data_IF_302982607287
#
_entry.id   IF_302982607287
#
_cell.length_a   1.000
_cell.length_b   1.000
_cell.length_c   1.000
_cell.angle_alpha   90.00
_cell.angle_beta   90.00
_cell.angle_gamma   90.00
#
_symmetry.space_group_name_H-M   'P 1'
#
loop_
_entity.id
_entity.type
_entity.pdbx_description
1 polymer ?
#
# COMPACT_ATOMS: atom_id res chain seq x y z
N UNK A 1 -3.59 -10.54 8.23
CA UNK A 1 -2.94 -11.33 9.49
C UNK A 1 -2.01 -12.48 8.79
N UNK A 2 -1.20 -13.32 9.02
CA UNK A 2 -0.11 -14.23 8.84
C UNK A 2 -1.09 -15.17 8.87
N UNK A 3 -2.39 -15.86 9.57
CA UNK A 3 -2.78 -16.88 9.16
C UNK A 3 -4.27 -16.60 8.75
N UNK A 4 -4.45 -15.85 7.77
CA UNK A 4 -5.50 -15.74 7.01
C UNK A 4 -5.57 -16.47 5.76
N UNK A 5 -4.34 -16.86 5.40
CA UNK A 5 -4.39 -18.08 4.07
C UNK A 5 -4.41 -19.38 4.55
N UNK A 6 -4.91 -19.83 6.00
CA UNK A 6 -6.02 -21.02 6.38
C UNK A 6 -6.81 -20.80 6.46
N UNK A 7 -7.22 -19.85 6.77
CA UNK A 7 -8.82 -19.98 7.08
C UNK A 7 -9.54 -20.48 5.96
N UNK A 8 -9.26 -20.15 4.66
CA UNK A 8 -10.47 -20.62 3.38
C UNK A 8 -8.62 -20.68 2.45
N UNK A 9 -9.59 -21.01 1.22
CA UNK A 9 -8.87 -21.37 -0.20
C UNK A 9 -8.79 -20.42 -1.03
N UNK A 10 -7.39 -19.79 -0.98
CA UNK A 10 -6.67 -18.29 -1.75
C UNK A 10 -6.36 -19.07 -2.85
N UNK A 11 -6.79 -19.36 -4.20
CA UNK A 11 -5.99 -20.11 -4.82
C UNK A 11 -5.08 -18.94 -6.18
N UNK A 12 -5.39 -17.68 -5.88
CA UNK A 12 -4.95 -16.51 -6.51
C UNK A 12 -3.60 -16.28 -5.77
N UNK A 13 -3.51 -16.27 -4.64
CA UNK A 13 -2.19 -15.91 -4.11
C UNK A 13 -1.83 -17.45 -3.52
N UNK A 14 -2.28 -18.78 -3.76
CA UNK A 14 -1.42 -19.68 -3.39
C UNK A 14 -0.34 -19.85 -4.96
N UNK A 15 -1.23 -19.36 -6.09
CA UNK A 15 -0.15 -19.41 -7.39
C UNK A 15 0.85 -18.66 -7.10
N UNK A 16 0.85 -17.34 -7.01
CA UNK A 16 2.20 -16.30 -6.42
C UNK A 16 3.07 -16.96 -5.28
N UNK A 17 2.43 -17.74 -4.32
CA UNK A 17 2.99 -18.40 -3.45
C UNK A 17 4.10 -19.40 -3.58
N UNK A 18 3.54 -20.19 -4.60
CA UNK A 18 4.08 -21.65 -5.53
C UNK A 18 5.55 -20.90 -6.26
N UNK A 19 5.47 -20.05 -6.97
CA UNK A 19 6.02 -19.52 -7.61
C UNK A 19 7.27 -18.48 -7.34
N UNK A 20 6.71 -17.86 -6.20
CA UNK A 20 7.23 -16.90 -5.03
C UNK A 20 8.28 -17.22 -3.61
N UNK A 21 8.12 -16.34 -3.29
CA UNK A 21 8.35 -16.27 -1.17
C UNK A 21 7.82 -15.75 -0.56
N UNK A 22 7.43 -16.57 0.15
CA UNK A 22 6.35 -16.19 1.29
C UNK A 22 7.15 -16.22 3.14
N UNK A 23 6.70 -15.15 3.50
CA UNK A 23 7.63 -14.78 4.57
C UNK A 23 6.19 -15.84 5.63
N UNK A 24 6.87 -15.94 6.87
CA UNK A 24 5.68 -16.48 8.42
C UNK A 24 4.83 -15.42 8.34
N UNK A 25 5.67 -14.65 9.12
CA UNK A 25 4.69 -13.33 8.99
C UNK A 25 5.12 -12.09 9.09
N UNK A 26 5.20 -10.86 8.83
CA UNK A 26 5.52 -9.49 8.95
C UNK A 26 5.26 -9.32 10.15
N UNK A 27 6.51 -8.72 10.80
CA UNK A 27 6.37 -8.32 12.58
C UNK A 27 6.25 -7.10 12.41
N UNK A 28 4.94 -6.47 13.01
CA UNK A 28 4.65 -4.65 12.70
C UNK A 28 5.77 -4.20 13.98
N UNK A 29 5.86 -2.81 13.44
CA UNK A 29 6.39 -2.00 14.69
C UNK A 29 5.73 -1.57 15.61
N UNK A 30 6.08 -1.19 16.45
CA UNK A 30 5.02 -0.64 17.73
C UNK A 30 5.25 1.13 17.65
N UNK A 31 4.53 2.01 17.23
CA UNK A 31 3.31 1.35 17.42
C UNK A 31 2.41 0.14 16.42
N UNK A 32 1.35 -0.27 16.47
CA UNK A 32 0.88 -1.41 15.71
C UNK A 32 -0.25 -0.42 14.73
N UNK A 33 -0.10 0.73 14.22
CA UNK A 33 -1.17 1.66 13.56
C UNK A 33 -1.02 1.06 12.25
N UNK A 34 -1.89 1.90 11.42
CA UNK A 34 -1.82 1.87 9.55
C UNK A 34 -0.30 2.68 9.30
N UNK A 35 -0.58 3.93 9.73
CA UNK A 35 0.58 4.59 9.01
C UNK A 35 1.76 4.55 9.83
N UNK A 36 2.22 4.68 11.31
CA UNK A 36 3.56 4.16 11.62
C UNK A 36 4.20 3.03 10.76
N UNK A 37 3.10 1.91 10.43
CA UNK A 37 3.52 0.28 9.96
C UNK A 37 3.44 0.80 8.41
N UNK A 38 2.88 1.52 7.52
CA UNK A 38 3.25 1.73 6.18
C UNK A 38 4.40 2.56 6.33
N UNK A 39 4.79 3.40 6.87
CA UNK A 39 5.32 4.36 6.83
C UNK A 39 6.91 3.26 6.97
N UNK A 40 7.09 2.55 8.14
CA UNK A 40 8.50 2.23 8.58
C UNK A 40 8.60 1.33 7.09
N UNK A 41 7.68 0.15 6.37
CA UNK A 41 8.05 -0.24 5.32
C UNK A 41 8.79 0.10 3.83
N UNK A 42 8.48 1.02 3.69
CA UNK A 42 8.45 1.56 2.47
C UNK A 42 10.12 2.99 2.73
N UNK A 43 10.26 3.29 4.41
CA UNK A 43 11.49 4.06 4.55
C UNK A 43 12.43 3.21 5.42
N UNK A 44 12.37 1.83 5.90
CA UNK A 44 12.91 0.98 6.25
C UNK A 44 13.70 1.91 7.80
N UNK A 45 12.83 2.95 8.41
CA UNK A 45 13.00 3.41 9.49
C UNK A 45 11.83 3.00 10.61
N UNK A 46 12.13 2.83 12.20
CA UNK A 46 11.49 2.99 12.97
C UNK A 46 10.25 4.60 13.24
N UNK A 47 8.86 4.06 13.87
CA UNK A 47 8.49 5.56 13.52
C UNK A 47 8.92 6.86 14.75
N UNK A 48 10.13 6.42 15.29
CA UNK A 48 10.80 7.49 15.70
C UNK A 48 11.57 8.19 14.85
N UNK A 49 12.00 7.77 14.15
CA UNK A 49 13.32 7.98 13.00
C UNK A 49 12.64 8.62 11.84
N UNK A 50 11.25 8.24 11.50
CA UNK A 50 10.45 8.80 10.35
C UNK A 50 9.36 9.72 10.64
N UNK A 51 9.17 10.23 12.20
CA UNK A 51 8.39 11.12 12.75
C UNK A 51 6.81 10.77 12.73
N UNK A 52 6.11 9.66 12.23
CA UNK A 52 5.22 8.96 12.36
C UNK A 52 4.54 8.02 13.44
N UNK A 53 4.21 8.63 14.77
CA UNK A 53 4.09 7.56 15.85
C UNK A 53 2.67 7.24 16.18
N UNK A 54 1.99 8.03 15.21
CA UNK A 54 0.04 7.19 15.58
C UNK A 54 -0.64 8.21 14.68
N UNK A 55 -1.65 7.33 14.12
CA UNK A 55 -2.65 7.43 13.45
C UNK A 55 -2.99 8.82 13.66
N UNK A 56 -3.24 9.54 14.72
CA UNK A 56 -3.39 10.92 15.17
C UNK A 56 -2.51 11.12 16.56
N UNK A 57 -1.87 12.39 16.30
CA UNK A 57 -0.47 12.49 17.22
C UNK A 57 -0.71 14.49 17.22
N UNK A 58 -0.31 14.83 18.10
CA UNK A 58 0.31 16.19 18.72
C UNK A 58 1.28 16.34 18.30
N UNK A 59 1.87 17.22 17.67
CA UNK A 59 3.54 17.99 17.43
C UNK A 59 3.75 19.27 18.02
N UNK A 60 4.40 19.15 19.21
CA UNK A 60 4.31 20.67 19.75
C UNK A 60 5.44 21.62 19.19
N UNK A 61 6.31 21.42 18.46
CA UNK A 61 6.96 21.79 17.38
C UNK A 61 6.44 22.70 16.64
N UNK A 62 5.43 22.02 15.95
CA UNK A 62 4.42 22.42 14.84
C UNK A 62 3.10 23.21 15.58
N UNK A 63 2.94 22.78 16.75
CA UNK A 63 1.84 23.49 17.79
C UNK A 63 0.58 22.86 16.68
N UNK A 64 0.72 21.50 16.17
CA UNK A 64 -0.21 21.11 15.08
C UNK A 64 -0.21 19.69 15.35
N UNK A 65 -2.21 19.22 15.31
CA UNK A 65 -2.61 17.46 15.38
C UNK A 65 -2.27 17.42 13.41
N UNK A 66 -1.33 15.83 14.00
CA UNK A 66 -1.47 15.10 12.93
C UNK A 66 -2.60 13.86 12.78
N UNK A 67 -3.79 13.92 12.21
CA UNK A 67 -4.58 12.24 11.96
C UNK A 67 -4.73 11.99 10.22
N UNK A 68 -5.00 10.78 10.58
CA UNK A 68 -5.63 10.38 9.38
C UNK A 68 -6.95 10.30 8.79
N UNK A 69 -7.96 9.81 7.86
CA UNK A 69 -8.81 9.97 7.17
C UNK A 69 -8.75 10.68 5.90
N UNK A 70 -9.99 10.25 5.37
CA UNK A 70 -10.63 11.03 3.88
C UNK A 70 -10.69 12.29 4.03
N UNK A 71 -9.93 13.00 3.47
CA UNK A 71 -9.88 14.52 3.37
C UNK A 71 -8.53 15.10 4.27
N UNK A 72 -7.99 14.49 5.12
CA UNK A 72 -6.96 15.10 6.09
C UNK A 72 -6.13 15.63 5.25
N UNK A 73 -5.93 16.82 5.66
CA UNK A 73 -5.05 17.79 5.21
C UNK A 73 -3.65 17.44 5.74
N UNK A 74 -2.98 17.01 7.27
CA UNK A 74 -2.04 16.61 7.95
C UNK A 74 -1.62 15.67 6.50
N UNK A 75 -1.75 14.69 6.15
CA UNK A 75 -1.76 13.77 5.79
C UNK A 75 -1.13 14.05 3.99
N UNK A 76 -1.14 15.29 3.65
CA UNK A 76 -1.04 15.97 2.60
C UNK A 76 0.67 16.88 2.13
N UNK A 77 0.78 16.82 3.56
CA UNK A 77 1.94 17.62 4.08
C UNK A 77 3.40 17.15 4.29
N UNK A 78 3.86 17.25 3.35
CA UNK A 78 5.59 15.98 3.40
C UNK A 78 6.26 17.01 4.89
N UNK A 79 6.22 17.86 5.64
CA UNK A 79 6.49 18.10 7.16
C UNK A 79 7.08 17.01 8.03
N UNK A 80 5.80 16.45 7.51
CA UNK A 80 5.51 15.34 9.26
C UNK A 80 6.14 14.01 8.45
N UNK A 81 6.38 13.71 7.33
CA UNK A 81 7.29 12.70 7.44
C UNK A 81 9.32 13.29 7.36
N UNK A 82 9.63 12.47 7.92
CA UNK A 82 10.96 12.10 7.76
C UNK A 82 11.21 11.21 7.18
N UNK A 83 12.57 11.18 6.59
CA UNK A 83 13.25 9.36 6.21
C UNK A 83 12.74 9.57 5.11
N UNK A 84 13.55 9.06 3.87
CA UNK A 84 12.86 8.80 2.25
C UNK A 84 12.17 7.67 1.71
N UNK A 85 11.15 8.06 1.61
CA UNK A 85 10.36 6.91 0.64
C UNK A 85 10.84 5.85 -0.37
N UNK A 86 10.60 4.56 -0.42
CA UNK A 86 11.05 3.98 -1.93
C UNK A 86 10.79 4.83 -2.99
N UNK A 87 9.39 5.58 -3.45
CA UNK A 87 9.45 6.37 -4.46
C UNK A 87 9.60 7.26 -4.51
N UNK A 88 10.42 8.09 -3.48
CA UNK A 88 11.21 8.98 -3.52
C UNK A 88 12.68 8.67 -3.96
N UNK A 89 13.34 7.85 -3.62
CA UNK A 89 14.56 7.22 -4.03
C UNK A 89 14.44 7.15 -5.76
N UNK A 90 12.99 6.32 -6.10
CA UNK A 90 12.71 5.87 -7.00
C UNK A 90 13.10 7.32 -8.12
N UNK A 91 12.36 8.50 -7.67
CA UNK A 91 11.81 9.50 -8.58
C UNK A 91 13.29 10.39 -8.75
N UNK A 92 14.32 10.17 -7.57
CA UNK A 92 15.62 11.05 -7.62
C UNK A 92 16.70 10.30 -8.17
N UNK A 93 16.11 8.76 -8.63
CA UNK A 93 17.39 8.19 -9.68
C UNK A 93 17.04 8.66 -11.01
N UNK A 94 15.69 9.69 -11.16
CA UNK A 94 15.15 9.83 -12.69
C UNK A 94 14.09 8.66 -12.97
N UNK A 95 13.97 7.20 -11.92
CA UNK A 95 13.09 6.56 -12.77
C UNK A 95 11.91 7.05 -12.46
N UNK A 96 10.54 6.62 -13.03
CA UNK A 96 8.77 6.89 -12.19
C UNK A 96 8.51 6.17 -11.20
N UNK A 97 8.06 6.54 -10.31
CA UNK A 97 7.12 5.87 -9.48
C UNK A 97 5.70 6.21 -9.37
N UNK A 98 4.14 5.11 -9.18
CA UNK A 98 3.30 5.54 -9.28
C UNK A 98 2.41 4.48 -8.63
N UNK A 99 1.96 5.27 -7.67
CA UNK A 99 1.46 5.17 -6.15
C UNK A 99 -0.29 4.63 -5.84
N UNK A 100 -0.78 4.04 -5.79
CA UNK A 100 -2.24 4.07 -5.60
C UNK A 100 -2.53 3.78 -4.28
N UNK A 101 -2.90 4.63 -3.23
CA UNK A 101 -3.40 4.83 -2.41
C UNK A 101 -2.28 4.28 -1.17
N UNK A 102 -1.09 4.07 -1.29
CA UNK A 102 -0.55 3.43 -0.67
C UNK A 102 -0.23 5.15 0.65
N UNK A 103 -0.15 4.78 2.00
CA UNK A 103 -0.13 5.93 3.09
C UNK A 103 1.02 6.41 2.99
N UNK A 104 0.91 8.20 2.94
CA UNK A 104 1.02 8.65 3.02
C UNK A 104 2.06 9.18 1.40
N UNK A 105 1.98 8.37 0.16
CA UNK A 105 2.54 8.90 -0.79
C UNK A 105 1.40 9.94 -1.77
N UNK A 106 0.56 10.62 -1.11
CA UNK A 106 0.11 11.83 -1.72
C UNK A 106 0.56 12.78 -0.97
N UNK A 107 1.65 13.11 -0.41
CA UNK A 107 2.86 13.91 0.47
C UNK A 107 3.85 13.83 -0.43
N UNK A 108 4.03 15.63 -0.56
CA UNK A 108 5.41 15.68 -0.92
C UNK A 108 6.51 15.54 -0.41
N UNK A 109 7.25 14.58 -0.58
CA UNK A 109 8.69 14.34 1.17
C UNK A 109 9.66 14.76 0.36
N UNK A 110 10.38 15.36 1.29
CA UNK A 110 11.60 15.64 0.47
C UNK A 110 11.91 16.61 -0.87
N UNK A 111 10.66 16.89 -0.77
CA UNK A 111 10.32 17.55 -2.59
C UNK A 111 10.33 16.99 -3.66
N UNK A 112 10.16 16.03 -3.30
CA UNK A 112 9.38 14.67 -4.49
C UNK A 112 8.16 14.14 -4.03
N UNK A 113 7.29 13.84 -5.16
CA UNK A 113 6.41 13.13 -5.05
C UNK A 113 6.24 11.99 -6.51
N UNK A 114 5.09 10.69 -6.02
CA UNK A 114 5.47 9.54 -7.64
C UNK A 114 4.73 10.70 -8.42
N UNK A 115 5.39 10.02 -9.66
CA UNK A 115 5.05 10.33 -11.04
C UNK A 115 3.87 10.45 -11.02
N UNK A 116 3.04 10.15 -10.59
CA UNK A 116 1.36 9.62 -10.80
C UNK A 116 1.06 9.24 -9.39
N UNK A 117 -0.50 9.53 -8.41
CA UNK A 117 -0.58 8.49 -7.15
C UNK A 117 -1.88 9.26 -7.08
N UNK A 118 -2.48 8.69 -6.21
CA UNK A 118 -4.33 8.84 -6.05
C UNK A 118 -4.25 9.18 -4.52
N UNK A 119 -4.75 10.68 -4.31
CA UNK A 119 -5.60 10.96 -2.93
C UNK A 119 -6.18 9.60 -2.29
N UNK A 120 -6.43 8.88 -1.33
CA UNK A 120 -6.97 8.50 -0.53
C UNK A 120 -8.65 8.53 -0.63
N UNK A 121 -9.20 7.27 -1.53
CA UNK A 121 -10.60 7.46 -1.92
C UNK A 121 -10.82 5.68 -1.33
N UNK A 122 -11.52 5.54 -0.28
CA UNK A 122 -12.20 4.62 0.07
C UNK A 122 -13.32 4.01 -0.72
N UNK A 123 -14.08 4.54 -1.82
CA UNK A 123 -15.13 4.08 -2.74
C UNK A 123 -14.62 3.53 -3.99
N UNK A 124 -13.17 3.95 -4.53
CA UNK A 124 -12.88 3.45 -5.81
C UNK A 124 -12.86 1.84 -5.76
N UNK A 125 -13.89 0.90 -6.30
CA UNK A 125 -13.80 -0.38 -6.35
C UNK A 125 -12.55 -0.62 -6.50
N UNK A 126 -12.55 -2.32 -6.02
CA UNK A 126 -11.03 -2.83 -6.17
C UNK A 126 -10.43 -3.17 -7.81
N UNK A 127 -11.35 -3.65 -8.58
CA UNK A 127 -11.25 -3.97 -9.73
C UNK A 127 -10.81 -2.72 -10.14
N UNK A 128 -11.54 -2.00 -10.17
CA UNK A 128 -11.28 -0.61 -10.58
C UNK A 128 -9.63 0.52 -10.36
N UNK A 129 -8.98 -0.34 -8.74
CA UNK A 129 -7.72 0.41 -8.33
C UNK A 129 -6.89 -0.99 -9.34
N UNK A 130 -7.04 -2.01 -9.56
CA UNK A 130 -5.93 -3.26 -10.44
C UNK A 130 -6.10 -2.41 -11.78
N UNK A 131 -7.45 -1.96 -12.51
CA UNK A 131 -7.29 -1.54 -14.11
C UNK A 131 -6.38 -0.85 -14.09
N UNK A 132 -6.60 0.20 -13.37
CA UNK A 132 -5.27 1.32 -12.80
C UNK A 132 -4.07 1.10 -12.82
N UNK A 133 -3.61 -0.01 -12.29
CA UNK A 133 -2.67 -0.74 -12.16
C UNK A 133 -1.69 -0.78 -13.79
N UNK A 134 -2.78 -1.82 -14.00
CA UNK A 134 -2.92 -2.25 -15.44
C UNK A 134 -2.83 -1.30 -16.32
N UNK A 135 -3.82 -0.15 -16.64
CA UNK A 135 -3.17 1.14 -17.48
C UNK A 135 -1.52 1.66 -17.26
N UNK A 136 -1.10 2.01 -15.97
CA UNK A 136 -0.13 2.25 -15.43
C UNK A 136 1.41 1.41 -16.35
N UNK A 137 1.20 0.05 -15.89
CA UNK A 137 1.98 -0.80 -16.88
C UNK A 137 1.55 -0.86 -18.31
N UNK A 138 0.84 -0.07 -19.11
CA UNK A 138 0.36 -0.45 -20.63
C UNK A 138 1.32 1.04 -21.23
N UNK A 139 1.61 2.06 -20.02
CA UNK A 139 2.40 3.09 -20.47
C UNK A 139 3.71 2.71 -21.38
N UNK A 140 4.04 3.47 -22.41
CA UNK A 140 5.11 3.54 -23.35
C UNK A 140 6.37 3.42 -22.11
N UNK A 141 7.94 3.41 -22.98
CA UNK A 141 8.63 2.98 -21.86
C UNK A 141 9.21 4.19 -21.44
N UNK A 142 9.20 5.36 -22.20
CA UNK A 142 9.70 6.74 -21.62
C UNK A 142 8.65 7.03 -20.47
N UNK A 143 7.13 6.26 -20.04
CA UNK A 143 6.40 6.81 -19.30
C UNK A 143 6.05 5.63 -18.30
N UNK A 144 6.46 4.77 -18.22
CA UNK A 144 6.30 3.54 -17.77
C UNK A 144 6.91 3.71 -16.12
N UNK A 145 6.43 3.01 -14.66
CA UNK A 145 6.57 3.10 -13.72
C UNK A 145 8.04 1.73 -13.32
N UNK A 146 9.19 2.00 -12.59
CA UNK A 146 9.68 1.39 -12.51
C UNK A 146 9.08 0.96 -10.96
N UNK A 147 8.40 1.32 -10.13
CA UNK A 147 8.14 0.98 -8.84
C UNK A 147 6.42 1.27 -8.85
N UNK A 148 5.96 0.45 -8.73
CA UNK A 148 3.96 0.55 -8.01
C UNK A 148 3.68 0.01 -6.91
N UNK A 149 2.83 0.94 -6.42
CA UNK A 149 2.28 0.47 -4.97
C UNK A 149 0.89 0.47 -5.15
N UNK A 150 -0.11 -0.54 -4.33
CA UNK A 150 -1.47 -0.69 -4.34
C UNK A 150 -1.58 -0.63 -3.33
N UNK A 151 -2.47 -0.27 -2.58
CA UNK A 151 -3.35 -0.46 -0.95
C UNK A 151 -4.50 -0.96 -1.30
N UNK A 152 -5.69 -1.66 -0.18
CA UNK A 152 -6.36 -2.15 0.18
C UNK A 152 -6.44 -2.32 1.78
N UNK A 153 -7.84 -1.62 1.94
CA UNK A 153 -8.04 -1.71 3.53
C UNK A 153 -9.09 -2.76 3.80
N UNK A 154 -9.44 -3.40 2.76
CA UNK A 154 -10.63 -4.33 3.17
C UNK A 154 -10.56 -5.33 4.17
N UNK A 155 -9.32 -6.32 3.92
CA UNK A 155 -9.10 -7.36 5.14
C UNK A 155 -9.49 -5.97 6.50
N UNK A 156 -8.45 -5.60 6.30
CA UNK A 156 -8.13 -4.32 8.14
C UNK A 156 -9.96 -4.30 8.48
N UNK A 157 -10.98 -3.62 7.61
CA UNK A 157 -11.94 -3.39 7.97
C UNK A 157 -13.14 -4.38 8.29
N UNK A 158 -13.01 -5.34 7.68
CA UNK A 158 -14.16 -6.14 8.02
C UNK A 158 -13.72 -6.98 9.52
N UNK A 159 -11.52 -6.95 9.42
CA UNK A 159 -11.66 -7.62 10.75
C UNK A 159 -11.58 -6.69 12.05
N UNK A 160 -11.83 -5.55 11.90
CA UNK A 160 -12.41 -4.50 12.72
C UNK A 160 -13.90 -4.46 13.03
N UNK A 161 -14.50 -4.80 12.51
CA UNK A 161 -15.58 -4.75 12.40
C UNK A 161 -16.62 -5.84 12.50
N UNK A 162 -16.02 -7.00 11.99
CA UNK A 162 -16.25 -8.38 12.42
C UNK A 162 -15.35 -9.24 13.18
N UNK A 163 -14.22 -8.94 13.60
CA UNK A 163 -13.21 -9.59 14.35
C UNK A 163 -12.68 -10.41 13.04
N UNK A 164 -11.72 -11.12 13.57
CA UNK A 164 -10.63 -11.88 12.57
C UNK A 164 -11.17 -12.90 12.52
N UNK A 165 -11.84 -13.49 13.07
CA UNK A 165 -12.40 -14.95 12.97
C UNK A 165 -13.71 -14.93 12.69
N UNK A 166 -14.10 -13.97 12.29
CA UNK A 166 -15.93 -13.98 11.19
C UNK A 166 -16.15 -14.66 10.18
N UNK A 167 -16.88 -15.41 9.63
CA UNK A 167 -17.38 -15.64 8.16
C UNK A 167 -17.29 -14.22 7.51
N UNK A 168 -17.71 -12.93 7.87
CA UNK A 168 -16.96 -11.86 6.88
C UNK A 168 -15.83 -11.52 6.39
N UNK A 169 -14.91 -11.97 7.77
CA UNK A 169 -13.56 -12.07 6.92
C UNK A 169 -12.92 -13.18 6.50
N UNK A 170 -13.72 -14.11 5.99
CA UNK A 170 -13.83 -15.52 5.24
C UNK A 170 -13.86 -14.53 4.12
N UNK A 171 -15.22 -14.33 3.79
CA UNK A 171 -15.49 -13.60 2.46
C UNK A 171 -14.62 -12.36 1.65
N UNK A 172 -14.26 -11.16 2.96
CA UNK A 172 -13.53 -10.34 2.47
C UNK A 172 -11.91 -11.40 2.04
N UNK A 173 -11.67 -11.74 2.49
CA UNK A 173 -10.11 -12.70 2.15
C UNK A 173 -10.39 -13.31 0.66
N UNK A 174 -11.52 -14.11 0.32
CA UNK A 174 -11.77 -14.18 -1.08
C UNK A 174 -12.33 -13.22 -1.82
N UNK A 175 -12.60 -12.20 -1.68
CA UNK A 175 -12.81 -11.75 -2.56
C UNK A 175 -11.60 -10.50 -2.99
N UNK A 176 -10.34 -10.64 -1.89
CA UNK A 176 -8.91 -10.15 -2.30
C UNK A 176 -8.21 -11.27 -2.95
N UNK A 177 -8.54 -12.25 -2.90
CA UNK A 177 -7.88 -13.44 -3.76
C UNK A 177 -8.46 -13.29 -5.02
N UNK A 178 -9.67 -13.34 -5.57
CA UNK A 178 -10.81 -12.89 -6.39
C UNK A 178 -9.51 -11.35 -7.36
N UNK A 179 -9.71 -10.19 -6.55
CA UNK A 179 -9.01 -9.19 -7.19
C UNK A 179 -7.36 -8.89 -7.13
N UNK A 180 -6.92 -10.09 -6.64
CA UNK A 180 -5.55 -10.04 -6.83
C UNK A 180 -5.38 -11.29 -7.92
N UNK A 181 -6.09 -12.04 -8.27
CA UNK A 181 -6.37 -13.29 -9.60
C UNK A 181 -6.32 -12.04 -10.62
N UNK A 182 -7.26 -11.17 -10.40
CA UNK A 182 -7.47 -10.00 -12.02
C UNK A 182 -6.38 -9.44 -12.21
N UNK A 183 -5.25 -8.94 -10.95
CA UNK A 183 -3.59 -7.96 -11.53
C UNK A 183 -2.94 -9.69 -12.15
N UNK A 184 -2.79 -10.73 -11.60
CA UNK A 184 -2.27 -12.14 -11.69
C UNK A 184 -2.41 -12.48 -13.43
N UNK A 185 -3.99 -12.47 -13.60
CA UNK A 185 -4.29 -12.45 -15.29
C UNK A 185 -4.08 -11.58 -15.69
N UNK A 186 -3.94 -10.15 -16.02
CA UNK A 186 -3.45 -8.79 -16.82
C UNK A 186 -2.08 -8.85 -16.68
N UNK A 187 -1.06 -9.26 -15.69
CA UNK A 187 0.25 -9.42 -16.32
C UNK A 187 0.46 -10.51 -17.07
N UNK A 188 -0.37 -11.78 -16.82
CA UNK A 188 -0.04 -13.06 -17.96
C UNK A 188 -0.40 -12.78 -18.97
N UNK A 189 -1.55 -11.97 -19.65
CA UNK A 189 -2.15 -11.73 -20.84
C UNK A 189 -0.97 -10.42 -21.47
N UNK A 190 -0.36 -9.84 -20.68
CA UNK A 190 0.88 -8.82 -21.34
C UNK A 190 2.01 -9.71 -21.13
N UNK A 191 2.47 -10.70 -20.97
CA UNK A 191 3.77 -11.52 -20.69
C UNK A 191 4.63 -10.64 -19.63
N UNK A 192 3.97 -10.47 -18.86
CA UNK A 192 5.11 -9.41 -18.02
C UNK A 192 4.77 -10.02 -16.15
N UNK A 193 3.97 -11.14 -16.26
CA UNK A 193 4.23 -12.28 -14.53
C UNK A 193 5.01 -12.45 -14.16
N UNK A 194 6.07 -12.99 -15.24
CA UNK A 194 7.42 -13.10 -14.94
C UNK A 194 8.88 -12.68 -15.07
N UNK A 195 8.65 -11.09 -15.36
CA UNK A 195 9.19 -10.16 -15.36
C UNK A 195 9.12 -8.93 -14.66
N UNK A 196 8.09 -8.79 -13.70
CA UNK A 196 7.96 -8.26 -12.72
C UNK A 196 8.13 -8.91 -11.30
N UNK A 197 8.65 -8.26 -10.44
CA UNK A 197 8.69 -8.78 -8.72
C UNK A 197 7.68 -8.14 -7.98
#
# INVERSE_FOLDING_TARGET
>A
RWDYFEKTETPNFDEIIKGGSKSKALIPVFPTKTFPNHISIVTGLYPENHGIIANRMYDPIFDEFYYIGQGSKPVLDGKWYDGEPVWVTVEKSGLKAMTMFWPASEAEIMGYRPTEYFVYDGSIKHDDRIEQILNWIDYPADKRASFLSLYFSHTDTYGHKYGPNSDQIIEAIKEMDRTIGILVQGLKKRELYDKVN
#
